data_IF_889116193582
#
_entry.id   IF_889116193582
#
_cell.length_a   1.000
_cell.length_b   1.000
_cell.length_c   1.000
_cell.angle_alpha   90.00
_cell.angle_beta   90.00
_cell.angle_gamma   90.00
#
_symmetry.space_group_name_H-M   'P 1'
#
loop_
_entity.id
_entity.type
_entity.pdbx_description
1 polymer ?
#
# COMPACT_ATOMS: atom_id res chain seq x y z
N UNK A 1 11.44 -28.24 10.24
CA UNK A 1 10.69 -29.52 9.37
C UNK A 1 11.32 -30.03 7.91
N UNK A 2 12.39 -31.59 8.31
CA UNK A 2 12.87 -31.70 7.23
C UNK A 2 12.64 -31.83 6.07
N UNK A 3 12.93 -31.71 4.82
CA UNK A 3 13.26 -31.55 3.33
C UNK A 3 12.66 -33.10 2.89
N UNK A 4 11.84 -33.47 2.72
CA UNK A 4 11.68 -34.65 1.69
C UNK A 4 11.74 -34.95 0.70
N UNK A 5 13.17 -35.74 0.83
CA UNK A 5 13.56 -35.80 -1.06
C UNK A 5 13.24 -36.74 -1.65
N UNK A 6 12.41 -36.22 -2.92
CA UNK A 6 11.59 -37.44 -3.33
C UNK A 6 12.62 -37.50 -4.91
N UNK A 7 13.19 -39.24 -4.66
CA UNK A 7 14.38 -39.55 -5.90
C UNK A 7 13.70 -39.09 -7.19
N UNK A 8 14.15 -38.91 -8.21
CA UNK A 8 13.82 -38.62 -9.31
C UNK A 8 13.65 -39.94 -9.82
N UNK A 9 12.06 -39.88 -10.23
CA UNK A 9 11.22 -40.95 -10.87
C UNK A 9 9.81 -39.81 -11.62
N UNK A 10 9.21 -40.81 -12.57
CA UNK A 10 8.14 -40.29 -12.90
C UNK A 10 6.85 -40.42 -12.27
N UNK A 11 6.33 -39.76 -11.43
CA UNK A 11 5.47 -39.71 -10.85
C UNK A 11 4.12 -39.25 -11.55
N UNK A 12 2.87 -40.65 -11.14
CA UNK A 12 1.38 -40.32 -11.92
C UNK A 12 0.79 -38.95 -11.37
N UNK A 13 -0.11 -38.63 -12.59
CA UNK A 13 -0.44 -37.15 -12.48
C UNK A 13 -1.24 -36.74 -11.50
N UNK A 14 -2.03 -37.81 -10.57
CA UNK A 14 -2.57 -37.83 -9.44
C UNK A 14 -1.94 -37.30 -8.19
N UNK A 15 -0.72 -37.66 -8.38
CA UNK A 15 0.45 -36.92 -6.95
C UNK A 15 -0.41 -35.03 -7.00
N UNK A 16 -0.28 -34.30 -8.01
CA UNK A 16 -0.21 -32.97 -7.92
C UNK A 16 -1.56 -32.61 -7.97
N UNK A 17 -2.90 -33.18 -7.80
CA UNK A 17 -4.22 -32.67 -7.45
C UNK A 17 -4.88 -32.24 -6.26
N UNK A 18 -3.82 -33.01 -5.12
CA UNK A 18 -3.70 -32.04 -3.58
C UNK A 18 -3.58 -30.54 -3.40
N UNK A 19 -2.17 -29.96 -4.43
CA UNK A 19 -2.40 -28.53 -3.89
C UNK A 19 -3.15 -27.52 -5.12
N UNK A 20 -3.75 -26.51 -4.61
CA UNK A 20 -4.65 -25.97 -5.02
C UNK A 20 -3.75 -25.04 -6.21
N UNK A 21 -4.19 -25.02 -7.40
CA UNK A 21 -3.32 -24.00 -8.39
C UNK A 21 -2.05 -24.81 -9.62
N UNK A 22 -2.46 -26.25 -9.25
CA UNK A 22 -1.82 -27.02 -10.43
C UNK A 22 -2.39 -27.66 -11.42
N UNK A 23 -2.39 -26.95 -12.43
CA UNK A 23 -3.28 -27.96 -13.66
C UNK A 23 -1.46 -28.25 -14.59
N UNK A 24 -1.23 -29.30 -15.21
CA UNK A 24 -0.21 -29.91 -15.97
C UNK A 24 -0.68 -29.59 -17.31
N UNK A 25 0.45 -29.48 -18.25
CA UNK A 25 0.21 -28.90 -19.69
C UNK A 25 1.55 -30.22 -20.32
N UNK A 26 1.52 -31.04 -20.85
CA UNK A 26 2.22 -31.22 -21.96
C UNK A 26 3.26 -30.34 -22.06
N UNK A 27 4.61 -30.79 -21.41
CA UNK A 27 5.81 -29.64 -21.23
C UNK A 27 6.13 -29.33 -19.88
N UNK A 28 6.50 -30.81 -19.50
CA UNK A 28 7.56 -30.41 -18.05
C UNK A 28 7.71 -29.27 -17.12
N UNK A 29 6.59 -28.69 -16.51
CA UNK A 29 6.48 -27.95 -15.28
C UNK A 29 8.15 -27.25 -15.16
N UNK A 30 8.29 -26.37 -15.38
CA UNK A 30 10.44 -25.51 -15.14
C UNK A 30 9.40 -25.13 -14.69
N UNK A 31 10.18 -25.13 -13.02
CA UNK A 31 9.80 -24.21 -11.81
C UNK A 31 11.27 -23.34 -11.96
N UNK A 32 11.63 -22.36 -12.93
CA UNK A 32 12.30 -21.36 -12.71
C UNK A 32 12.12 -20.53 -11.56
N UNK A 33 12.66 -20.89 -10.76
CA UNK A 33 13.40 -20.16 -9.40
C UNK A 33 13.49 -18.40 -9.59
N UNK A 34 12.62 -17.72 -9.11
CA UNK A 34 12.51 -16.34 -9.55
C UNK A 34 13.90 -15.86 -8.97
N UNK A 35 14.83 -15.06 -10.27
CA UNK A 35 16.30 -14.83 -10.18
C UNK A 35 16.04 -13.61 -9.17
N UNK A 36 17.90 -12.79 -8.00
CA UNK A 36 17.49 -12.41 -7.07
C UNK A 36 17.01 -10.97 -7.50
N UNK A 37 17.56 -10.63 -8.97
CA UNK A 37 16.59 -9.34 -9.10
C UNK A 37 15.27 -9.51 -9.32
N UNK A 38 14.14 -10.57 -9.44
CA UNK A 38 13.01 -10.62 -9.81
C UNK A 38 12.70 -10.84 -8.52
N UNK A 39 13.38 -11.14 -7.16
CA UNK A 39 12.97 -11.22 -5.69
C UNK A 39 13.14 -9.55 -5.09
N UNK A 40 14.30 -8.98 -5.57
CA UNK A 40 14.14 -7.59 -5.39
C UNK A 40 13.17 -6.80 -6.13
N UNK A 41 12.86 -6.99 -7.37
CA UNK A 41 11.68 -5.94 -7.56
C UNK A 41 10.32 -6.42 -7.03
N UNK A 42 9.85 -7.72 -6.67
CA UNK A 42 9.10 -8.04 -6.13
C UNK A 42 8.80 -7.23 -5.22
N UNK A 43 10.25 -7.20 -4.22
CA UNK A 43 9.91 -6.76 -2.53
C UNK A 43 10.56 -5.60 -2.86
N UNK A 44 10.52 -4.77 -3.40
CA UNK A 44 10.83 -2.99 -3.88
C UNK A 44 8.95 -3.07 -4.24
N UNK A 45 8.54 -3.80 -5.37
CA UNK A 45 6.99 -3.47 -5.35
C UNK A 45 6.06 -3.48 -4.48
N UNK A 46 6.33 -5.09 -3.26
CA UNK A 46 5.41 -5.01 -2.09
C UNK A 46 5.94 -3.67 -0.88
N UNK A 47 7.00 -3.24 -0.84
CA UNK A 47 7.61 -1.87 -0.19
C UNK A 47 6.62 -1.00 -0.67
N UNK A 48 6.26 -0.23 -1.93
CA UNK A 48 5.52 0.65 -2.25
C UNK A 48 4.05 0.69 -2.32
N UNK A 49 3.92 -0.24 -1.67
CA UNK A 49 1.89 -0.86 -2.25
C UNK A 49 1.63 -1.33 -0.47
N UNK A 50 2.23 -0.99 0.71
CA UNK A 50 1.46 -0.88 1.70
C UNK A 50 0.53 -0.26 2.21
N UNK A 51 -0.49 -1.09 2.49
CA UNK A 51 -1.83 -0.56 3.08
C UNK A 51 -1.40 0.14 4.62
N UNK A 52 -1.82 1.92 4.69
CA UNK A 52 -1.83 2.21 5.73
C UNK A 52 -1.95 1.77 6.54
N UNK A 53 -0.80 1.34 7.62
CA UNK A 53 -1.55 0.72 8.82
C UNK A 53 -2.03 1.46 9.92
N UNK A 54 -3.16 0.59 10.24
CA UNK A 54 -3.93 1.59 11.04
C UNK A 54 -3.21 2.29 12.64
N UNK A 55 -1.87 1.83 12.82
CA UNK A 55 -1.18 1.93 13.62
C UNK A 55 -0.44 2.91 13.42
N UNK A 56 -0.10 3.68 12.05
CA UNK A 56 1.05 4.32 11.23
C UNK A 56 0.53 5.67 11.17
N UNK A 57 -0.80 5.60 10.97
CA UNK A 57 -1.51 6.45 10.76
C UNK A 57 -2.04 7.48 11.67
N UNK A 58 -1.46 8.23 12.03
CA UNK A 58 -1.97 9.54 12.84
C UNK A 58 -2.91 10.27 12.72
N UNK A 59 -3.79 11.06 13.25
CA UNK A 59 -4.85 11.99 13.30
C UNK A 59 -4.41 13.21 13.80
N UNK A 60 -4.18 13.88 12.77
CA UNK A 60 -3.62 15.76 13.31
C UNK A 60 -4.96 16.56 13.25
N UNK A 61 -5.05 17.82 13.80
CA UNK A 61 -5.48 18.79 14.25
C UNK A 61 -5.41 19.83 13.02
N UNK A 62 -6.26 20.91 13.27
CA UNK A 62 -6.10 22.36 12.49
C UNK A 62 -5.09 22.75 12.81
N UNK A 63 -4.56 22.99 14.33
CA UNK A 63 -3.32 23.46 14.75
C UNK A 63 -2.17 23.25 14.26
N UNK A 64 -2.54 21.80 14.35
CA UNK A 64 -0.93 21.40 13.43
C UNK A 64 -0.55 21.31 12.30
N UNK A 65 -2.05 21.51 11.12
CA UNK A 65 -2.71 21.87 9.79
C UNK A 65 -1.35 22.66 9.60
N UNK A 66 -1.77 24.17 10.50
CA UNK A 66 -1.80 25.32 10.59
C UNK A 66 -0.22 26.00 10.65
N UNK A 67 0.16 25.02 11.72
CA UNK A 67 1.83 24.98 12.00
C UNK A 67 2.82 24.64 10.80
N UNK A 68 2.06 23.62 10.37
CA UNK A 68 2.94 22.88 9.28
C UNK A 68 3.13 23.70 7.89
N UNK A 69 1.91 24.15 7.45
CA UNK A 69 2.10 25.39 6.20
C UNK A 69 2.32 26.42 6.51
N UNK A 70 2.12 26.99 7.65
CA UNK A 70 2.15 28.12 8.04
C UNK A 70 1.20 29.07 7.55
N UNK A 71 -0.20 28.80 7.51
CA UNK A 71 -1.62 29.22 6.59
C UNK A 71 -2.21 29.63 8.02
N UNK A 72 -3.48 30.10 7.56
CA UNK A 72 -4.32 30.30 8.66
C UNK A 72 -5.94 29.74 8.87
N UNK A 73 -6.53 29.33 9.81
CA UNK A 73 -7.38 28.05 9.83
C UNK A 73 -8.39 28.46 9.25
N UNK A 74 -8.78 29.97 9.18
CA UNK A 74 -9.94 30.36 8.08
C UNK A 74 -9.71 30.31 6.41
N UNK A 75 -8.67 29.81 6.13
CA UNK A 75 -7.94 29.51 4.93
C UNK A 75 -8.40 28.39 4.41
N UNK A 76 -8.20 27.57 5.35
CA UNK A 76 -8.07 25.63 5.38
C UNK A 76 -9.88 25.51 5.48
N UNK A 77 -10.73 26.57 6.19
CA UNK A 77 -12.27 26.36 6.18
C UNK A 77 -12.84 26.88 5.27
N UNK A 78 -12.36 27.39 4.14
CA UNK A 78 -12.39 27.83 2.91
C UNK A 78 -12.41 26.90 1.84
N UNK A 79 -11.01 26.18 2.26
CA UNK A 79 -11.14 25.18 1.16
C UNK A 79 -11.96 23.93 1.38
N UNK A 80 -12.28 23.95 2.53
CA UNK A 80 -13.10 22.53 3.00
C UNK A 80 -14.80 22.91 2.27
N UNK A 81 -14.89 24.02 2.05
CA UNK A 81 -16.04 24.43 1.82
C UNK A 81 -16.39 24.37 0.42
N UNK A 82 -14.97 24.61 -0.32
CA UNK A 82 -14.66 24.46 -1.82
C UNK A 82 -14.48 22.92 -2.33
N UNK A 83 -14.44 22.61 -1.44
CA UNK A 83 -14.51 20.90 -1.66
C UNK A 83 -12.74 20.35 -2.49
N UNK A 84 -11.78 21.60 -2.11
CA UNK A 84 -10.28 21.45 -2.41
C UNK A 84 -9.67 20.34 -1.39
N UNK A 85 -10.24 21.02 0.02
CA UNK A 85 -9.32 20.16 1.38
C UNK A 85 -9.98 18.88 2.00
N UNK A 86 -9.71 18.20 2.30
CA UNK A 86 -10.13 16.68 2.66
C UNK A 86 -10.96 16.99 3.97
N UNK A 87 -12.21 16.54 3.94
CA UNK A 87 -13.29 16.60 5.13
C UNK A 87 -13.10 16.20 6.39
N UNK A 88 -13.20 16.74 7.46
CA UNK A 88 -12.82 16.59 8.78
C UNK A 88 -13.60 15.17 9.12
N UNK A 89 -12.67 14.61 9.52
CA UNK A 89 -13.50 13.41 10.68
C UNK A 89 -14.09 13.78 12.08
N UNK A 90 -15.04 13.58 11.97
CA UNK A 90 -15.86 13.96 13.36
C UNK A 90 -15.97 12.86 14.49
N UNK A 91 -14.89 13.06 15.11
CA UNK A 91 -14.77 12.43 16.65
C UNK A 91 -15.48 12.78 18.22
N UNK A 92 -16.87 12.66 18.06
CA UNK A 92 -17.25 13.66 19.25
C UNK A 92 -17.56 15.11 18.88
N UNK A 93 -16.56 15.79 20.11
CA UNK A 93 -16.39 17.05 19.91
C UNK A 93 -15.32 17.51 19.01
N UNK A 94 -14.56 17.12 18.43
CA UNK A 94 -12.98 16.82 17.59
C UNK A 94 -13.48 16.51 16.55
N UNK A 95 -12.95 17.85 15.81
CA UNK A 95 -12.61 17.15 13.99
C UNK A 95 -11.10 17.24 14.06
N UNK A 96 -10.60 15.85 13.14
CA UNK A 96 -9.55 15.63 12.93
C UNK A 96 -9.50 14.77 11.32
N UNK A 97 -8.42 14.60 10.96
CA UNK A 97 -7.52 14.37 9.74
C UNK A 97 -6.81 13.55 9.25
N UNK A 98 -6.59 12.35 9.00
CA UNK A 98 -5.66 11.54 8.70
C UNK A 98 -4.53 12.44 8.14
N UNK A 99 -3.33 11.67 8.26
CA UNK A 99 -1.93 12.57 8.41
C UNK A 99 -2.08 12.80 6.66
N UNK A 100 -1.58 10.90 6.46
CA UNK A 100 -1.82 10.80 5.15
C UNK A 100 -2.59 11.11 4.20
N UNK A 101 -3.28 11.72 4.10
CA UNK A 101 -4.59 12.51 3.52
C UNK A 101 -3.94 14.04 3.39
N UNK A 102 -4.04 14.35 4.49
CA UNK A 102 -3.05 15.72 4.53
C UNK A 102 -1.47 15.77 3.67
N UNK A 103 -0.72 15.01 3.69
CA UNK A 103 0.09 15.18 2.94
C UNK A 103 0.17 14.53 1.67
N UNK A 104 -0.77 13.69 0.80
CA UNK A 104 -0.94 13.22 0.22
C UNK A 104 -1.82 14.82 -0.76
N UNK A 105 -2.61 15.33 -0.01
CA UNK A 105 -3.42 16.86 -0.47
C UNK A 105 -2.12 18.14 -1.33
N UNK A 106 -1.19 17.82 0.04
CA UNK A 106 0.33 18.48 -0.42
C UNK A 106 0.92 18.26 -0.79
N UNK A 107 1.30 16.76 -1.38
CA UNK A 107 2.34 16.43 -2.24
C UNK A 107 1.22 16.50 -4.02
N UNK A 108 0.05 16.73 -4.36
CA UNK A 108 -0.84 17.39 -5.18
C UNK A 108 -0.81 18.71 -5.66
N UNK A 109 -0.62 19.47 -4.12
CA UNK A 109 -0.68 20.92 -4.49
C UNK A 109 1.02 20.62 -5.20
N UNK A 110 1.87 20.29 -4.81
CA UNK A 110 3.19 20.74 -5.12
C UNK A 110 3.36 20.23 -6.71
N UNK A 111 2.76 18.80 -6.84
CA UNK A 111 2.66 18.63 -8.31
C UNK A 111 2.57 19.56 -9.15
N UNK A 112 1.12 20.29 -8.83
CA UNK A 112 0.35 21.29 -9.90
C UNK A 112 1.20 22.82 -9.74
N UNK A 113 2.18 22.98 -8.81
CA UNK A 113 2.23 24.12 -8.59
C UNK A 113 4.13 24.02 -9.85
N UNK A 114 4.92 22.86 -9.43
CA UNK A 114 5.85 22.24 -10.25
C UNK A 114 5.98 21.60 -11.57
N UNK A 115 5.30 21.33 -12.95
CA UNK A 115 5.10 20.73 -13.85
C UNK A 115 6.67 20.19 -14.38
#
# INVERSE_FOLDING_TARGET
MLPVYLPAGTFPYSFFTFLPGCYAGEGGASFSSPTPGEINNIRRNIFMNTPVSLMDDQMVDMAFITQLTGLTDKWFYKLIKDGDFPAPIKLGRSSRWLKSEVEAWLQARIAQSRP
#
